data_IF_053013809791
#
_entry.id   IF_053013809791
#
_cell.length_a   1.000
_cell.length_b   1.000
_cell.length_c   1.000
_cell.angle_alpha   90.00
_cell.angle_beta   90.00
_cell.angle_gamma   90.00
#
_symmetry.space_group_name_H-M   'P 1'
#
loop_
_entity.id
_entity.type
_entity.pdbx_description
1 polymer ?
#
# COMPACT_ATOMS: atom_id res chain seq x y z
N UNK A 1 16.02 26.15 4.48
CA UNK A 1 14.96 25.82 4.88
C UNK A 1 14.01 24.70 4.04
N UNK A 2 13.38 23.70 4.73
CA UNK A 2 12.26 22.96 3.94
C UNK A 2 11.37 23.53 3.88
N UNK A 3 10.74 23.53 2.78
CA UNK A 3 9.84 23.80 2.50
C UNK A 3 8.13 23.60 3.36
N UNK A 4 7.69 24.43 3.97
CA UNK A 4 6.56 23.39 5.06
C UNK A 4 5.24 22.80 4.11
N UNK A 5 5.07 23.26 3.38
CA UNK A 5 4.30 22.15 1.88
C UNK A 5 5.18 20.91 1.64
N UNK A 6 6.45 20.70 1.58
CA UNK A 6 7.30 19.77 0.89
C UNK A 6 7.20 18.78 2.37
N UNK A 7 7.42 19.13 3.51
CA UNK A 7 7.16 18.54 4.76
C UNK A 7 5.98 18.04 5.05
N UNK A 8 4.42 18.70 4.97
CA UNK A 8 3.55 18.53 4.72
C UNK A 8 3.31 17.14 3.94
N UNK A 9 3.68 17.00 2.81
CA UNK A 9 3.98 16.18 1.59
C UNK A 9 4.70 15.42 2.16
N UNK A 10 5.88 15.10 2.84
CA UNK A 10 6.42 13.85 3.56
C UNK A 10 6.03 13.42 4.55
N UNK A 11 5.08 14.04 5.82
CA UNK A 11 4.78 13.50 6.59
C UNK A 11 3.36 12.84 6.12
N UNK A 12 2.42 13.23 5.11
CA UNK A 12 1.47 11.96 4.93
C UNK A 12 1.73 10.77 3.60
N UNK A 13 3.20 10.95 3.48
CA UNK A 13 3.67 9.94 2.86
C UNK A 13 4.65 8.58 3.66
N UNK A 14 4.84 9.31 5.07
CA UNK A 14 5.15 8.63 6.22
C UNK A 14 4.31 8.09 6.93
N UNK A 15 2.57 8.99 7.21
CA UNK A 15 1.51 7.80 7.33
C UNK A 15 1.24 6.59 6.71
N UNK A 16 1.54 6.43 5.18
CA UNK A 16 1.16 5.71 3.80
C UNK A 16 2.22 4.27 3.95
N UNK A 17 3.40 4.97 4.50
CA UNK A 17 4.28 3.74 4.63
C UNK A 17 3.89 3.07 5.76
N UNK A 18 3.52 3.46 6.61
CA UNK A 18 2.82 2.50 8.04
C UNK A 18 1.91 1.62 7.86
N UNK A 19 1.00 2.36 6.74
CA UNK A 19 -0.21 1.81 6.40
C UNK A 19 -0.20 0.49 5.45
N UNK A 20 1.25 0.52 4.33
CA UNK A 20 1.71 -0.55 3.86
C UNK A 20 2.56 -1.52 4.35
N UNK A 21 3.25 -0.68 5.78
CA UNK A 21 4.28 -1.86 6.02
C UNK A 21 3.37 -2.60 6.82
N UNK A 22 2.44 -2.07 7.69
CA UNK A 22 1.33 -2.86 8.75
C UNK A 22 0.41 -3.58 7.88
N UNK A 23 -0.01 -3.51 6.48
CA UNK A 23 -0.55 -4.37 5.73
C UNK A 23 -0.17 -5.44 5.12
N UNK A 24 1.03 -5.03 4.75
CA UNK A 24 1.99 -6.38 4.43
C UNK A 24 3.02 -7.22 5.24
N UNK A 25 3.14 -6.99 6.65
CA UNK A 25 3.21 -7.59 7.48
C UNK A 25 2.23 -9.07 7.95
N UNK A 26 1.14 -8.09 8.42
CA UNK A 26 -0.32 -8.79 8.58
C UNK A 26 -0.58 -10.14 7.70
N UNK A 27 -0.11 -10.00 6.35
CA UNK A 27 -0.47 -10.91 5.36
C UNK A 27 0.88 -11.98 5.50
N UNK A 28 1.81 -11.75 5.84
CA UNK A 28 2.87 -12.39 6.04
C UNK A 28 2.97 -13.10 7.43
N UNK A 29 1.98 -13.07 8.20
CA UNK A 29 2.02 -13.31 9.51
C UNK A 29 0.95 -14.50 8.65
N UNK A 30 -0.21 -14.15 7.70
CA UNK A 30 -1.13 -15.08 7.41
C UNK A 30 -0.68 -16.32 6.83
N UNK A 31 0.60 -15.82 5.76
CA UNK A 31 1.31 -16.78 5.23
C UNK A 31 2.09 -17.38 5.97
N UNK A 32 2.79 -17.02 7.21
CA UNK A 32 3.21 -18.30 8.09
C UNK A 32 2.12 -19.34 8.69
N UNK A 33 1.39 -18.64 8.93
CA UNK A 33 0.11 -19.14 9.70
C UNK A 33 -0.19 -20.80 8.50
N UNK A 34 -0.48 -20.65 7.46
CA UNK A 34 -0.86 -21.02 6.37
C UNK A 34 0.35 -22.57 6.25
N UNK A 35 1.47 -21.50 6.15
CA UNK A 35 3.00 -22.93 6.26
C UNK A 35 2.69 -23.93 7.37
N UNK A 36 2.67 -23.29 8.50
CA UNK A 36 3.01 -24.45 9.25
C UNK A 36 1.66 -25.32 9.44
N UNK A 37 -0.03 -24.47 8.81
CA UNK A 37 -1.02 -25.86 8.87
C UNK A 37 -0.47 -26.91 7.73
N UNK A 38 0.43 -26.49 6.53
CA UNK A 38 0.53 -27.37 5.91
C UNK A 38 2.18 -28.73 6.35
N UNK A 39 2.58 -28.02 7.59
CA UNK A 39 3.49 -28.88 8.09
C UNK A 39 2.46 -30.28 9.37
N UNK A 40 1.79 -29.46 9.91
CA UNK A 40 1.03 -29.99 11.33
C UNK A 40 -0.27 -29.75 11.00
N UNK A 41 -0.87 -31.07 10.21
CA UNK A 41 -2.56 -31.27 10.26
C UNK A 41 -3.36 -31.03 12.02
N UNK A 42 -3.25 -30.52 12.50
CA UNK A 42 -4.19 -30.72 13.73
C UNK A 42 -5.04 -31.92 13.49
N UNK A 43 -5.25 -32.88 14.09
CA UNK A 43 -6.56 -34.13 13.78
C UNK A 43 -7.18 -33.48 13.54
N UNK A 44 -7.81 -32.51 14.00
CA UNK A 44 -9.69 -32.25 13.33
C UNK A 44 -10.05 -30.95 12.13
N UNK A 45 -8.93 -30.77 11.13
CA UNK A 45 -8.43 -29.52 10.57
C UNK A 45 -7.92 -30.14 9.27
N UNK A 46 -8.82 -30.22 8.19
CA UNK A 46 -8.93 -30.34 6.81
C UNK A 46 -8.16 -29.01 6.50
N UNK A 47 -7.68 -29.19 4.94
CA UNK A 47 -6.86 -27.93 4.56
C UNK A 47 -7.78 -27.14 3.76
N UNK A 48 -7.60 -25.77 4.28
CA UNK A 48 -8.87 -24.79 4.50
C UNK A 48 -8.73 -23.71 2.85
N UNK A 49 -7.31 -23.77 2.37
CA UNK A 49 -6.99 -23.00 1.62
C UNK A 49 -6.42 -23.62 0.25
N UNK A 50 -6.46 -23.27 -1.00
CA UNK A 50 -5.88 -23.43 -2.43
C UNK A 50 -4.88 -22.85 -1.84
N UNK A 51 -3.39 -23.41 -2.71
CA UNK A 51 -2.14 -22.57 -2.67
C UNK A 51 -2.35 -21.19 -3.65
N UNK A 52 -3.15 -21.16 -4.48
CA UNK A 52 -4.22 -19.55 -5.30
C UNK A 52 -4.01 -18.60 -4.20
N UNK A 53 -4.80 -19.38 -3.30
CA UNK A 53 -5.71 -18.24 -1.77
C UNK A 53 -4.40 -17.32 -1.42
N UNK A 54 -3.21 -18.67 -1.08
CA UNK A 54 -1.59 -18.21 -0.43
C UNK A 54 -1.38 -17.12 -1.33
N UNK A 55 -1.22 -17.75 -3.05
CA UNK A 55 -0.37 -17.19 -3.73
C UNK A 55 -1.11 -15.22 -3.67
N UNK A 56 -2.23 -15.55 -3.99
CA UNK A 56 -3.06 -14.07 -3.57
C UNK A 56 -2.67 -13.07 -2.26
N UNK A 57 -2.45 -13.71 -1.30
CA UNK A 57 -2.16 -13.21 -0.09
C UNK A 57 -0.70 -12.57 0.10
N UNK A 58 0.56 -13.34 -0.59
CA UNK A 58 2.07 -13.03 -0.77
C UNK A 58 1.72 -12.09 -2.30
N UNK A 59 1.34 -12.12 -3.32
CA UNK A 59 1.51 -10.98 -3.84
C UNK A 59 0.60 -9.64 -3.40
N UNK A 60 0.12 -9.36 -3.01
CA UNK A 60 -0.68 -8.35 -2.33
C UNK A 60 0.53 -7.87 -0.96
N UNK A 61 0.90 -8.86 -0.10
CA UNK A 61 1.74 -8.47 0.52
C UNK A 61 3.53 -8.03 -0.04
N UNK A 62 3.53 -8.34 -1.12
CA UNK A 62 5.18 -8.06 -1.77
C UNK A 62 4.53 -6.31 -2.42
N UNK A 63 2.88 -6.49 -2.87
CA UNK A 63 2.96 -4.70 -3.51
C UNK A 63 2.98 -4.16 -2.33
N UNK A 64 2.60 -4.03 -1.42
CA UNK A 64 2.73 -3.45 -0.27
C UNK A 64 4.13 -3.24 0.26
N UNK A 65 4.91 -4.08 0.51
CA UNK A 65 6.26 -3.89 0.23
C UNK A 65 6.96 -2.68 -0.55
N UNK A 66 6.68 -3.51 -2.08
CA UNK A 66 7.25 -2.56 -2.70
C UNK A 66 6.58 -0.88 -2.97
N UNK A 67 5.61 -0.63 -2.58
CA UNK A 67 5.09 0.48 -2.18
C UNK A 67 5.64 0.93 -0.94
N UNK A 68 5.74 0.33 0.35
CA UNK A 68 5.85 0.88 1.25
C UNK A 68 7.76 1.31 1.26
N UNK A 69 8.22 0.36 0.27
CA UNK A 69 9.57 0.99 0.37
C UNK A 69 10.32 1.74 -0.59
N UNK A 70 9.38 2.01 -1.71
CA UNK A 70 9.36 3.15 -2.83
C UNK A 70 9.01 3.99 -1.96
N UNK A 71 8.27 4.62 -1.39
CA UNK A 71 7.81 5.86 -0.24
C UNK A 71 9.34 5.96 0.97
N UNK A 72 9.49 5.03 1.05
CA UNK A 72 10.76 5.37 2.38
C UNK A 72 11.74 5.80 1.69
N UNK A 73 12.22 4.93 0.20
CA UNK A 73 13.60 5.42 -0.50
C UNK A 73 13.31 7.08 -0.71
N UNK A 74 12.10 7.44 -1.09
CA UNK A 74 11.83 9.00 -1.15
C UNK A 74 11.78 9.92 -0.29
N UNK A 75 10.96 9.18 0.95
CA UNK A 75 11.36 10.33 2.25
C UNK A 75 12.56 10.53 2.91
N UNK A 76 13.50 9.31 2.39
CA UNK A 76 14.98 9.45 3.32
C UNK A 76 15.49 9.76 1.96
N UNK A 77 15.58 10.06 1.19
CA UNK A 77 16.62 10.65 0.34
C UNK A 77 16.59 12.06 -0.45
N UNK A 78 17.00 12.60 -0.61
CA UNK A 78 17.03 14.57 -1.44
C UNK A 78 16.64 14.23 -2.26
N UNK A 79 15.32 14.10 -3.07
CA UNK A 79 14.67 14.49 -3.94
C UNK A 79 13.84 15.57 -3.92
N UNK A 80 14.10 15.81 -5.48
CA UNK A 80 13.32 16.87 -5.81
C UNK A 80 11.96 17.05 -5.74
N UNK A 81 10.87 18.13 -5.68
CA UNK A 81 9.54 18.20 -5.53
C UNK A 81 8.90 17.58 -6.76
N UNK A 82 9.39 17.73 -7.43
CA UNK A 82 8.86 17.15 -9.02
C UNK A 82 8.96 15.54 -9.20
N UNK A 83 9.84 14.94 -8.59
CA UNK A 83 10.35 13.79 -8.66
C UNK A 83 9.72 12.89 -7.47
N UNK A 84 8.79 13.42 -6.43
CA UNK A 84 8.32 13.11 -5.17
C UNK A 84 7.31 12.97 -5.66
N UNK A 85 6.58 14.17 -6.26
CA UNK A 85 5.21 14.10 -7.13
C UNK A 85 4.71 12.94 -7.55
N UNK A 86 5.77 12.84 -8.86
CA UNK A 86 5.28 11.92 -9.94
C UNK A 86 5.64 10.24 -9.74
N UNK A 87 6.52 10.29 -8.72
CA UNK A 87 6.87 8.82 -8.42
C UNK A 87 5.59 8.50 -7.55
N UNK A 88 4.83 9.54 -6.32
CA UNK A 88 3.72 9.30 -5.79
C UNK A 88 2.38 9.38 -6.77
N UNK A 89 2.36 9.64 -7.48
CA UNK A 89 1.31 9.39 -8.73
C UNK A 89 0.98 8.01 -9.20
N UNK A 90 2.62 7.81 -9.55
CA UNK A 90 3.06 6.63 -10.44
C UNK A 90 2.15 5.11 -9.54
N UNK A 91 2.99 5.51 -7.88
CA UNK A 91 2.67 4.36 -7.23
C UNK A 91 0.87 4.26 -7.02
N UNK A 92 0.12 5.68 -6.61
CA UNK A 92 -1.17 5.46 -6.75
C UNK A 92 -2.13 4.59 -7.61
N UNK A 93 -1.48 4.91 -9.13
CA UNK A 93 -2.12 4.47 -10.18
C UNK A 93 -1.81 2.95 -9.98
N UNK A 94 -0.50 2.49 -9.69
CA UNK A 94 -0.17 1.28 -9.80
C UNK A 94 -0.92 0.34 -8.81
N UNK A 95 -0.85 0.96 -7.57
CA UNK A 95 -2.29 0.57 -6.22
C UNK A 95 -3.47 0.54 -6.54
N UNK A 96 -4.03 1.28 -7.43
CA UNK A 96 -5.33 1.73 -7.71
C UNK A 96 -5.73 0.24 -8.53
N UNK A 97 -4.86 0.29 -9.22
CA UNK A 97 -4.70 -0.85 -10.56
C UNK A 97 -4.50 -2.57 -9.79
N UNK A 98 -3.52 -2.29 -8.89
CA UNK A 98 -3.71 -3.72 -7.97
C UNK A 98 -4.66 -3.92 -7.58
N UNK A 99 -5.44 -2.93 -6.85
CA UNK A 99 -6.27 -3.30 -6.06
C UNK A 99 -8.31 -3.44 -7.19
N UNK A 100 -7.73 -3.23 -8.20
CA UNK A 100 -8.73 -3.45 -9.23
C UNK A 100 -8.77 -4.99 -9.70
N UNK A 101 -7.65 -4.92 -9.77
CA UNK A 101 -7.46 -6.43 -10.56
C UNK A 101 -7.16 -7.43 -9.49
N UNK A 102 -6.98 -7.43 -8.05
CA UNK A 102 -6.89 -7.94 -7.28
C UNK A 102 -8.16 -8.10 -6.21
N UNK A 103 -9.24 -7.07 -6.48
CA UNK A 103 -9.87 -6.48 -5.54
C UNK A 103 -11.99 -6.81 -6.46
N UNK A 104 -11.39 -7.17 -7.84
CA UNK A 104 -12.73 -6.25 -8.67
C UNK A 104 -12.76 -7.45 -9.98
N UNK A 105 -11.58 -7.82 -10.50
CA UNK A 105 -11.08 -8.09 -12.04
C UNK A 105 -12.02 -9.52 -12.48
N UNK A 106 -11.81 -10.16 -11.32
CA UNK A 106 -12.04 -11.55 -11.88
C UNK A 106 -12.85 -12.68 -10.47
N UNK A 107 -14.51 -12.61 -10.94
CA UNK A 107 -14.86 -14.26 -10.37
C UNK A 107 -15.24 -14.43 -8.85
N UNK A 108 -16.60 -14.74 -8.36
CA UNK A 108 -16.65 -15.30 -7.15
C UNK A 108 -16.29 -16.50 -6.34
N UNK A 109 -15.28 -17.28 -6.92
CA UNK A 109 -14.81 -18.30 -6.78
C UNK A 109 -13.25 -18.09 -6.19
N UNK A 110 -12.42 -17.17 -6.87
CA UNK A 110 -10.97 -16.60 -6.26
C UNK A 110 -11.22 -15.99 -4.80
N UNK A 111 -12.26 -16.00 -4.85
CA UNK A 111 -12.36 -14.64 -3.24
C UNK A 111 -13.07 -15.02 -2.03
N UNK A 112 -13.65 -16.21 -2.02
CA UNK A 112 -14.12 -17.20 -0.54
C UNK A 112 -13.14 -17.26 -0.29
N UNK A 113 -11.91 -17.38 0.71
CA UNK A 113 -10.69 -18.17 1.03
C UNK A 113 -12.15 -19.05 2.17
N UNK A 114 -12.35 -20.57 1.27
CA UNK A 114 -13.05 -20.99 1.98
C UNK A 114 -12.46 -21.72 3.14
N UNK A 115 -11.90 -21.22 4.22
CA UNK A 115 -11.35 -21.44 5.72
C UNK A 115 -13.38 -22.12 5.94
N UNK A 116 -13.52 -23.19 5.80
CA UNK A 116 -14.25 -23.96 6.94
C UNK A 116 -14.38 -23.14 8.21
N UNK A 117 -14.24 -22.34 9.28
CA UNK A 117 -14.01 -21.88 9.88
C UNK A 117 -14.30 -20.28 9.42
N UNK A 118 -15.19 -19.46 9.74
CA UNK A 118 -16.10 -18.14 8.95
C UNK A 118 -14.80 -17.00 9.02
N UNK A 119 -14.67 -16.97 7.27
CA UNK A 119 -13.82 -15.96 6.64
C UNK A 119 -13.16 -14.91 7.61
N UNK A 120 -12.13 -15.39 8.44
CA UNK A 120 -11.19 -14.46 9.11
C UNK A 120 -11.63 -12.85 9.44
N UNK A 121 -12.91 -12.58 10.23
CA UNK A 121 -13.62 -12.02 10.05
C UNK A 121 -12.25 -10.01 10.42
N UNK A 122 -11.06 -10.65 11.16
CA UNK A 122 -9.97 -9.61 11.14
C UNK A 122 -9.40 -9.61 9.74
N UNK A 123 -8.92 -10.56 8.94
CA UNK A 123 -8.39 -10.45 7.46
C UNK A 123 -9.63 -9.71 6.62
N UNK A 124 -10.84 -9.92 6.93
CA UNK A 124 -11.66 -8.82 6.01
C UNK A 124 -11.42 -7.86 6.52
N UNK A 125 -11.93 -7.34 7.88
CA UNK A 125 -11.92 -5.69 8.35
C UNK A 125 -10.45 -5.26 7.57
N UNK A 126 -9.25 -6.20 8.11
CA UNK A 126 -8.34 -5.07 7.54
C UNK A 126 -7.79 -4.81 6.16
N UNK A 127 -8.69 -5.48 5.36
CA UNK A 127 -8.91 -5.19 3.80
C UNK A 127 -9.63 -4.27 3.54
N UNK A 128 -10.86 -4.32 4.71
CA UNK A 128 -12.18 -3.23 4.14
C UNK A 128 -11.52 -2.02 4.85
N UNK A 129 -10.16 -1.87 5.51
CA UNK A 129 -9.90 -0.55 6.11
C UNK A 129 -8.91 -0.03 5.75
N UNK A 130 -7.73 -0.86 5.72
CA UNK A 130 -6.10 -0.42 4.89
C UNK A 130 -6.12 -0.35 3.57
N UNK A 131 -6.81 -1.30 2.86
CA UNK A 131 -6.80 -1.22 1.45
C UNK A 131 -7.34 0.76 1.05
N UNK A 132 -8.67 0.70 1.29
CA UNK A 132 -9.26 2.35 1.16
C UNK A 132 -8.47 3.67 1.83
N UNK A 133 -7.98 3.04 2.78
CA UNK A 133 -6.69 4.16 3.60
C UNK A 133 -5.56 4.68 2.75
N UNK A 134 -5.03 3.45 2.54
CA UNK A 134 -3.75 3.57 1.73
C UNK A 134 -4.10 4.69 0.37
N UNK A 135 -5.32 4.41 -0.16
CA UNK A 135 -5.93 4.84 -1.67
C UNK A 135 -5.93 6.79 -0.92
N UNK A 136 -6.77 6.69 -0.16
CA UNK A 136 -7.53 8.13 0.14
C UNK A 136 -5.56 9.17 0.56
N UNK A 137 -4.95 8.36 1.26
CA UNK A 137 -3.70 9.11 2.18
C UNK A 137 -3.28 9.38 0.73
N UNK A 138 -2.75 8.45 0.19
CA UNK A 138 -1.81 8.43 -1.26
C UNK A 138 -2.51 10.09 -2.37
N UNK A 139 -3.83 9.68 -1.91
CA UNK A 139 -4.34 11.58 -2.65
C UNK A 139 -4.27 12.27 -2.22
N UNK A 140 -4.20 12.58 -0.91
CA UNK A 140 -4.03 13.76 0.50
C UNK A 140 -2.80 13.73 -0.08
N UNK A 141 -1.52 13.21 -0.43
CA UNK A 141 -0.12 13.59 -0.25
C UNK A 141 0.30 14.34 -1.78
N UNK A 142 -0.70 13.72 -2.71
CA UNK A 142 -0.42 13.95 -4.26
C UNK A 142 -1.26 15.59 -4.18
N UNK A 143 -2.19 15.82 -3.38
CA UNK A 143 -3.07 17.21 -3.25
C UNK A 143 -2.03 18.26 -2.14
N UNK A 144 -0.68 17.55 -1.30
CA UNK A 144 -0.39 18.50 -1.09
C UNK A 144 1.19 18.96 -2.01
N UNK A 145 1.58 17.65 -2.79
CA UNK A 145 2.02 17.63 -3.94
C UNK A 145 1.74 18.84 -4.82
N UNK A 146 1.34 19.09 -5.27
CA UNK A 146 0.24 19.98 -6.33
C UNK A 146 0.93 21.33 -5.52
N UNK A 147 0.43 21.74 -4.63
CA UNK A 147 1.00 23.12 -3.89
C UNK A 147 1.90 23.06 -3.67
N UNK A 148 2.59 22.29 -3.09
CA UNK A 148 4.20 22.26 -3.31
C UNK A 148 5.20 22.43 -4.35
N UNK A 149 4.73 22.41 -5.59
CA UNK A 149 4.66 22.05 -6.68
C UNK A 149 4.51 23.55 -7.46
N UNK A 150 3.82 24.07 -7.03
CA UNK A 150 3.09 25.55 -7.54
C UNK A 150 3.86 26.77 -6.70
N UNK A 151 4.44 26.32 -5.29
CA UNK A 151 4.88 27.53 -4.47
C UNK A 151 6.32 27.26 -4.98
N UNK A 152 7.38 26.11 -5.40
CA UNK A 152 8.22 25.66 -5.98
C UNK A 152 8.44 26.65 -7.48
N UNK A 153 7.04 26.34 -8.04
CA UNK A 153 7.78 27.35 -9.61
C UNK A 153 7.34 28.46 -9.38
N UNK A 154 6.19 29.48 -8.01
CA UNK A 154 6.73 30.82 -7.63
C UNK A 154 8.29 31.66 -7.83
N UNK A 155 8.78 30.76 -6.55
CA UNK A 155 10.20 30.85 -5.84
C UNK A 155 11.19 30.86 -7.38
N UNK A 156 11.08 29.91 -8.20
CA UNK A 156 12.00 29.83 -9.22
C UNK A 156 11.70 31.40 -10.05
N UNK A 157 10.32 31.47 -10.55
CA UNK A 157 10.15 32.39 -11.36
C UNK A 157 10.76 34.15 -10.95
N UNK A 158 10.15 34.00 -9.50
CA UNK A 158 11.39 35.31 -8.78
C UNK A 158 12.19 35.51 -9.17
N UNK A 159 13.46 34.19 -8.39
CA UNK A 159 14.89 34.52 -8.79
C UNK A 159 15.39 34.55 -9.85
N UNK A 160 14.33 34.34 -11.08
CA UNK A 160 14.61 34.84 -12.44
C UNK A 160 14.32 36.20 -12.56
N UNK A 161 14.31 36.97 -12.08
CA UNK A 161 13.38 38.41 -12.35
C UNK A 161 15.20 39.08 -11.86
N UNK A 162 15.38 38.73 -10.44
CA UNK A 162 16.79 39.50 -10.39
C UNK A 162 17.91 39.30 -10.48
#
# INVERSE_FOLDING_TARGET
MENDTLSSVKNTMRINIFLYLIYGLLFLIETFDFLEMLHTKPKDYHATYSLVNVVYYQMEMIICFLCGFSLIILVSTKQTVKTIFLVNIFLLIFRASTVYYLYFYETEERWVPFIYKKANSFSALFRGTFVPAQLIVSVIAIWYGIKALKSNQKLNNQSNIE
#
